data_IF_858366742097
#
_entry.id   IF_858366742097
#
_cell.length_a   1.000
_cell.length_b   1.000
_cell.length_c   1.000
_cell.angle_alpha   90.00
_cell.angle_beta   90.00
_cell.angle_gamma   90.00
#
_symmetry.space_group_name_H-M   'P 1'
#
loop_
_entity.id
_entity.type
_entity.pdbx_description
1 polymer ?
#
# COMPACT_ATOMS: atom_id res chain seq x y z
N UNK A 1 19.83 -0.62 -6.65
CA UNK A 1 19.10 -1.33 -5.67
C UNK A 1 18.55 -2.30 -6.52
N UNK A 2 17.58 -3.46 -5.29
CA UNK A 2 17.07 -4.76 -6.58
C UNK A 2 15.97 -4.56 -6.62
N UNK A 3 15.10 -4.36 -7.96
CA UNK A 3 13.87 -3.81 -8.19
C UNK A 3 13.26 -5.15 -7.64
N UNK A 4 12.60 -4.35 -6.39
CA UNK A 4 11.36 -5.06 -5.66
C UNK A 4 10.05 -4.86 -6.38
N UNK A 5 9.31 -5.70 -6.58
CA UNK A 5 7.77 -5.60 -6.83
C UNK A 5 6.92 -4.83 -5.54
N UNK A 6 5.62 -4.39 -6.08
CA UNK A 6 5.19 -3.77 -5.12
C UNK A 6 4.89 -4.61 -3.44
N UNK A 7 4.42 -5.71 -3.80
CA UNK A 7 4.35 -6.74 -2.61
C UNK A 7 5.59 -6.91 -1.64
N UNK A 8 6.43 -7.38 -2.33
CA UNK A 8 7.65 -7.11 -1.71
C UNK A 8 8.11 -6.27 -1.00
N UNK A 9 7.95 -4.62 -1.71
CA UNK A 9 8.43 -3.47 -0.81
C UNK A 9 7.87 -3.43 0.20
N UNK A 10 5.73 -3.75 0.25
CA UNK A 10 5.12 -3.85 1.14
C UNK A 10 5.67 -5.00 2.77
N UNK A 11 6.29 -6.16 1.89
CA UNK A 11 6.81 -7.00 3.16
C UNK A 11 7.79 -6.93 3.67
N UNK A 12 8.83 -6.00 3.08
CA UNK A 12 9.63 -5.57 3.74
C UNK A 12 9.31 -4.57 4.52
N UNK A 13 8.36 -3.61 4.24
CA UNK A 13 7.90 -2.63 5.38
C UNK A 13 7.49 -3.09 6.89
N UNK A 14 6.17 -4.16 6.42
CA UNK A 14 5.48 -5.08 7.17
C UNK A 14 6.91 -6.12 8.03
N UNK A 15 7.96 -6.06 7.68
CA UNK A 15 9.41 -6.79 8.35
C UNK A 15 8.89 -8.45 8.09
N UNK A 16 8.07 -8.59 7.21
CA UNK A 16 8.14 -10.10 6.21
C UNK A 16 8.61 -10.37 5.56
N UNK A 17 10.66 -10.52 6.18
CA UNK A 17 11.44 -10.99 5.22
C UNK A 17 12.62 -11.38 6.65
N UNK A 18 13.44 -12.38 5.76
CA UNK A 18 14.74 -12.57 6.46
C UNK A 18 15.96 -12.77 5.72
N UNK A 19 16.90 -12.70 5.97
CA UNK A 19 18.27 -12.76 5.07
C UNK A 19 18.94 -14.39 5.16
N UNK A 20 19.08 -14.97 3.88
CA UNK A 20 19.19 -16.70 4.48
C UNK A 20 20.43 -16.20 4.50
N UNK A 21 21.18 -16.94 5.97
CA UNK A 21 22.51 -17.06 6.29
C UNK A 21 23.37 -18.04 5.39
N UNK A 22 22.97 -18.75 4.45
CA UNK A 22 24.30 -19.43 3.46
C UNK A 22 24.05 -18.96 2.61
N UNK A 23 23.22 -18.17 1.84
CA UNK A 23 22.97 -16.90 0.34
C UNK A 23 23.22 -15.97 0.53
N UNK A 24 22.87 -15.42 1.66
CA UNK A 24 22.66 -13.90 1.74
C UNK A 24 21.77 -13.14 0.90
N UNK A 25 20.57 -13.74 0.65
CA UNK A 25 19.74 -13.57 -0.41
C UNK A 25 18.18 -13.15 0.55
N UNK A 26 17.51 -12.17 0.33
CA UNK A 26 16.13 -12.23 1.05
C UNK A 26 15.30 -13.00 0.67
N UNK A 27 14.30 -13.82 1.97
CA UNK A 27 13.89 -14.50 1.73
C UNK A 27 12.25 -14.18 2.69
N UNK A 28 11.50 -14.11 1.47
CA UNK A 28 9.89 -13.51 2.07
C UNK A 28 9.04 -14.45 2.83
N UNK A 29 8.52 -14.02 3.93
CA UNK A 29 8.15 -14.88 5.07
C UNK A 29 6.47 -14.74 4.78
N UNK A 30 5.50 -15.22 5.70
CA UNK A 30 4.68 -15.15 5.52
C UNK A 30 3.78 -15.13 4.75
N UNK A 31 3.65 -16.06 3.57
CA UNK A 31 3.11 -16.15 1.78
C UNK A 31 1.47 -16.41 2.13
N UNK A 32 0.77 -16.54 3.38
CA UNK A 32 -0.40 -16.73 4.04
C UNK A 32 -1.02 -15.16 3.68
N UNK A 33 -0.06 -14.06 4.10
CA UNK A 33 -0.92 -13.29 4.34
C UNK A 33 -0.68 -11.99 2.69
N UNK A 34 -0.20 -12.49 1.42
CA UNK A 34 0.35 -12.31 0.53
C UNK A 34 -1.57 -12.03 -0.38
N UNK A 35 -2.30 -12.92 -0.23
CA UNK A 35 -3.66 -12.69 -1.21
C UNK A 35 -4.25 -11.36 -0.34
N UNK A 36 -3.78 -10.84 0.92
CA UNK A 36 -4.56 -9.70 1.86
C UNK A 36 -4.18 -8.67 1.04
N UNK A 37 -2.78 -8.72 1.25
CA UNK A 37 -1.85 -7.91 0.66
C UNK A 37 -1.79 -7.41 -0.72
N UNK A 38 -2.04 -8.31 -1.75
CA UNK A 38 -2.57 -7.94 -3.04
C UNK A 38 -4.08 -7.76 -3.12
N UNK A 39 -4.80 -8.16 -2.45
CA UNK A 39 -6.31 -7.30 -2.99
C UNK A 39 -5.57 -5.69 -2.08
N UNK A 40 -5.42 -5.46 -1.31
CA UNK A 40 -4.97 -3.95 -0.86
C UNK A 40 -3.98 -3.09 -1.27
N UNK A 41 -3.02 -4.14 -2.49
CA UNK A 41 -2.59 -3.21 -3.37
C UNK A 41 -3.55 -2.37 -4.14
N UNK A 42 -4.70 -3.61 -5.28
CA UNK A 42 -5.61 -3.30 -5.63
C UNK A 42 -6.40 -2.46 -5.20
N UNK A 43 -6.71 -2.32 -3.95
CA UNK A 43 -7.54 -0.81 -3.76
C UNK A 43 -7.20 -0.15 -3.84
N UNK A 44 -5.53 0.43 -3.22
CA UNK A 44 -4.82 1.28 -2.93
C UNK A 44 -5.23 2.10 -4.77
N UNK A 45 -4.85 1.12 -5.58
CA UNK A 45 -4.47 1.56 -7.27
C UNK A 45 -6.16 2.44 -7.53
N UNK A 46 -7.24 1.65 -7.33
CA UNK A 46 -8.31 2.33 -7.20
C UNK A 46 -8.68 3.15 -6.66
N UNK A 47 -8.38 3.40 -5.47
CA UNK A 47 -8.73 4.91 -4.76
C UNK A 47 -7.59 6.13 -5.53
N UNK A 48 -6.28 5.80 -6.09
CA UNK A 48 -5.51 6.56 -6.78
C UNK A 48 -5.96 6.84 -7.93
N UNK A 49 -6.29 5.93 -8.86
CA UNK A 49 -7.91 6.12 -10.35
C UNK A 49 -8.52 7.08 -10.04
N UNK A 50 -9.19 6.51 -8.74
CA UNK A 50 -10.63 7.54 -8.62
C UNK A 50 -10.04 8.99 -8.22
N UNK A 51 -9.06 9.18 -7.56
CA UNK A 51 -8.43 10.61 -6.88
C UNK A 51 -8.30 11.27 -7.76
N UNK A 52 -7.30 10.45 -9.50
CA UNK A 52 -6.79 11.28 -10.25
C UNK A 52 -7.49 11.40 -11.13
N UNK A 53 -9.03 11.01 -11.18
CA UNK A 53 -9.86 11.81 -12.29
C UNK A 53 -9.86 11.57 -13.41
N UNK A 54 -9.05 10.56 -13.88
CA UNK A 54 -8.09 10.27 -15.60
C UNK A 54 -9.24 11.05 -16.35
N UNK A 55 -9.06 11.57 -17.21
CA UNK A 55 -9.92 12.02 -19.01
C UNK A 55 -10.20 10.73 -19.53
N UNK A 56 -11.43 10.20 -19.74
CA UNK A 56 -11.67 9.67 -20.67
C UNK A 56 -10.85 8.74 -21.94
N UNK A 57 -9.94 10.15 -21.91
CA UNK A 57 -9.25 9.39 -23.44
C UNK A 57 -7.87 9.35 -22.88
N UNK A 58 -7.47 8.67 -21.88
CA UNK A 58 -6.70 7.33 -21.48
C UNK A 58 -7.05 6.39 -21.35
N UNK A 59 -5.94 5.75 -22.02
CA UNK A 59 -6.29 4.06 -21.69
C UNK A 59 -5.43 3.82 -20.37
N UNK A 60 -6.04 2.13 -20.51
CA UNK A 60 -5.62 1.72 -19.01
C UNK A 60 -3.63 1.03 -19.06
N UNK A 61 -3.23 1.46 -20.35
CA UNK A 61 -1.72 0.96 -20.40
C UNK A 61 -1.23 2.90 -19.74
N UNK A 62 -1.72 3.85 -19.93
CA UNK A 62 -1.54 5.01 -19.94
C UNK A 62 -1.42 5.15 -18.26
N UNK A 63 -2.51 4.93 -18.25
CA UNK A 63 -3.22 4.85 -16.71
C UNK A 63 -2.45 3.89 -15.63
N UNK A 64 -2.17 2.61 -16.13
CA UNK A 64 -0.81 1.84 -15.73
C UNK A 64 0.40 2.54 -15.31
N UNK A 65 1.00 2.97 -16.72
CA UNK A 65 2.12 3.82 -17.32
C UNK A 65 1.96 5.40 -15.33
N UNK A 66 0.79 5.74 -15.49
CA UNK A 66 1.29 6.89 -14.73
C UNK A 66 1.31 6.67 -13.16
N UNK A 67 0.56 5.29 -12.64
CA UNK A 67 0.12 4.30 -11.10
C UNK A 67 1.48 4.19 -11.08
N UNK A 68 2.47 3.56 -11.70
CA UNK A 68 4.01 3.65 -11.28
C UNK A 68 4.80 4.71 -10.66
N UNK A 69 4.07 5.96 -11.01
CA UNK A 69 4.84 6.90 -10.05
C UNK A 69 4.47 7.44 -9.06
N UNK A 70 3.26 6.79 -8.32
CA UNK A 70 2.55 6.49 -6.80
C UNK A 70 3.06 5.46 -6.35
N UNK A 71 4.06 4.78 -6.68
CA UNK A 71 4.33 3.10 -6.23
C UNK A 71 5.03 3.92 -4.36
N UNK A 72 5.66 4.41 -4.28
CA UNK A 72 5.13 4.81 -2.82
C UNK A 72 4.42 5.21 -1.91
N UNK A 73 3.18 5.90 -2.78
CA UNK A 73 1.54 6.28 -1.73
C UNK A 73 1.17 5.00 -2.13
N UNK A 74 1.14 3.79 -3.02
CA UNK A 74 0.58 2.79 -2.76
C UNK A 74 1.35 1.51 -2.21
N UNK A 75 2.63 1.64 -1.50
CA UNK A 75 3.03 1.08 -0.47
C UNK A 75 2.42 1.66 1.27
N UNK A 76 2.83 2.40 1.41
CA UNK A 76 1.99 3.33 2.49
C UNK A 76 0.97 3.50 2.87
N UNK A 77 -0.30 3.34 1.43
CA UNK A 77 -1.44 3.19 2.44
C UNK A 77 -1.94 1.56 2.27
N UNK A 78 -1.42 0.57 1.73
CA UNK A 78 -1.55 -1.28 1.62
C UNK A 78 -0.73 -1.22 3.04
N UNK A 79 0.25 -1.09 3.65
CA UNK A 79 1.36 -0.81 4.68
C UNK A 79 0.11 -0.68 5.93
N UNK A 80 -0.58 0.55 5.90
CA UNK A 80 -1.24 1.28 6.87
C UNK A 80 -2.44 0.58 7.36
N UNK A 81 -3.20 0.19 5.55
CA UNK A 81 -4.50 -0.56 5.93
C UNK A 81 -4.53 -2.26 6.27
N UNK A 82 -3.41 -2.88 6.26
CA UNK A 82 -2.98 -3.94 6.84
C UNK A 82 -2.33 -3.86 8.49
N UNK A 83 -1.57 -2.87 8.66
CA UNK A 83 -1.52 -2.17 10.28
C UNK A 83 -3.04 -2.51 10.73
N UNK A 84 -4.03 -1.64 10.45
CA UNK A 84 -5.33 -1.40 11.07
C UNK A 84 -6.38 -2.79 10.77
N UNK A 85 -6.23 -3.56 9.63
CA UNK A 85 -6.57 -4.92 9.63
C UNK A 85 -6.36 -5.98 10.76
N UNK A 86 -4.90 -5.77 11.41
CA UNK A 86 -4.94 -6.34 12.68
C UNK A 86 -5.50 -6.13 13.95
N UNK A 87 -6.22 -4.37 13.61
CA UNK A 87 -6.90 -3.70 14.90
C UNK A 87 -8.74 -3.83 14.70
N UNK A 88 -9.38 -3.97 13.83
CA UNK A 88 -10.04 -4.15 13.16
C UNK A 88 -11.53 -5.29 13.52
N UNK A 89 -10.93 -6.53 14.22
CA UNK A 89 -11.64 -7.50 15.15
C UNK A 89 -11.36 -7.37 16.52
N UNK A 90 -10.71 -6.23 17.31
CA UNK A 90 -10.62 -5.96 18.57
C UNK A 90 -11.27 -4.93 18.48
N UNK A 91 -12.33 -4.87 19.28
CA UNK A 91 -13.36 -4.18 19.67
C UNK A 91 -13.36 -3.13 20.57
N UNK A 92 -11.90 -3.52 21.70
CA UNK A 92 -11.63 -2.74 22.44
C UNK A 92 -10.51 -3.50 23.13
N UNK A 93 -9.37 -2.77 23.02
CA UNK A 93 -8.01 -2.83 24.33
C UNK A 93 -7.42 -2.06 24.60
N UNK A 94 -8.04 -2.54 26.26
CA UNK A 94 -7.74 -1.27 26.95
C UNK A 94 -7.33 -2.26 27.94
N UNK A 95 -6.03 -2.73 28.30
CA UNK A 95 -4.94 -2.85 29.10
C UNK A 95 -3.75 -2.10 29.09
N UNK A 96 -3.79 -1.25 29.94
CA UNK A 96 -2.42 -0.08 30.25
C UNK A 96 -2.44 0.85 29.27
N UNK A 97 -3.25 1.83 28.54
CA UNK A 97 -3.27 2.72 28.60
C UNK A 97 -2.59 3.75 27.15
N UNK A 98 -2.65 2.40 26.64
CA UNK A 98 -1.99 3.38 25.12
C UNK A 98 -3.00 3.89 24.39
N UNK A 99 -3.26 5.17 23.99
CA UNK A 99 -3.84 5.58 22.94
C UNK A 99 -3.41 5.71 21.51
N UNK A 100 -3.64 4.49 20.87
CA UNK A 100 -3.20 4.61 19.16
C UNK A 100 -3.75 5.34 18.69
N UNK A 101 -3.54 6.92 18.22
CA UNK A 101 -4.31 7.95 17.64
C UNK A 101 -3.51 7.25 16.04
N UNK A 102 -4.27 6.74 15.01
CA UNK A 102 -4.03 6.51 13.83
C UNK A 102 -4.17 7.56 12.92
N UNK A 103 -3.32 8.04 12.05
CA UNK A 103 -2.98 9.23 11.21
C UNK A 103 -4.21 9.19 10.60
N UNK A 104 -4.98 10.32 9.74
CA UNK A 104 -6.09 9.63 9.00
C UNK A 104 -5.83 9.56 7.81
N UNK A 105 -5.82 8.57 7.31
CA UNK A 105 -6.07 7.78 5.78
C UNK A 105 -5.55 8.72 4.80
N UNK A 106 -6.99 9.64 4.41
CA UNK A 106 -6.85 10.61 3.33
C UNK A 106 -5.25 10.92 3.37
N UNK A 107 -4.44 11.67 4.49
CA UNK A 107 -3.47 12.26 4.41
C UNK A 107 -2.13 11.45 4.11
N UNK A 108 -2.37 9.81 3.49
CA UNK A 108 -1.53 9.18 2.79
C UNK A 108 -1.59 9.43 1.48
N UNK A 109 -2.79 9.79 0.75
CA UNK A 109 -2.53 10.58 -0.94
C UNK A 109 -1.91 11.39 -0.96
N UNK A 110 -0.69 11.52 -0.27
CA UNK A 110 0.23 13.17 -0.45
C UNK A 110 0.48 12.92 -2.15
N UNK A 111 0.41 14.26 -2.98
CA UNK A 111 1.13 14.14 -4.42
C UNK A 111 0.13 13.82 -5.25
N UNK A 112 -0.85 12.69 -5.10
CA UNK A 112 -2.16 12.45 -5.74
C UNK A 112 -3.17 13.51 -6.08
N UNK A 113 -2.98 14.52 -7.33
CA UNK A 113 -3.82 15.17 -7.50
C UNK A 113 -4.87 15.02 -9.06
N UNK A 114 -6.19 15.27 -8.75
CA UNK A 114 -6.93 15.11 -9.69
C UNK A 114 -6.45 15.82 -11.08
N UNK A 115 -6.65 15.44 -12.28
CA UNK A 115 -6.49 16.21 -13.60
C UNK A 115 -7.24 17.11 -13.78
N UNK A 116 -6.94 18.52 -14.10
CA UNK A 116 -7.88 19.61 -14.43
C UNK A 116 -8.80 19.49 -15.63
N UNK A 117 -10.38 19.26 -15.43
CA UNK A 117 -11.08 19.14 -16.29
C UNK A 117 -11.52 20.23 -16.67
N UNK A 118 -10.85 20.58 -17.86
CA UNK A 118 -11.47 22.35 -18.67
C UNK A 118 -12.81 22.10 -18.85
N UNK A 119 -13.62 22.45 -18.41
CA UNK A 119 -15.04 22.52 -18.90
C UNK A 119 -15.35 23.58 -20.10
#
# INVERSE_FOLDING_TARGET
>A
MADYTTLEQVKIRLKQFHIDDETSEVVFDSPKDNPLIEQLISQAKADIVAKRMYPDSYTDEKIAEDLKRFESVIVNVVVYDHSQSGEDFMANYSENGVSRTWRDRESLFVGVFPFAKVL
#
